data_IF_971550688904
#
_entry.id   IF_971550688904
#
_cell.length_a   1.000
_cell.length_b   1.000
_cell.length_c   1.000
_cell.angle_alpha   90.00
_cell.angle_beta   90.00
_cell.angle_gamma   90.00
#
_symmetry.space_group_name_H-M   'P 1'
#
loop_
_entity.id
_entity.type
_entity.pdbx_description
1 polymer ?
#
# COMPACT_ATOMS: atom_id res chain seq x y z
N UNK A 1 -5.17 -1.96 5.60
CA UNK A 1 -4.07 -3.33 5.77
C UNK A 1 -3.01 -2.92 4.93
N UNK A 2 -2.72 -3.07 3.92
CA UNK A 2 -2.06 -2.95 2.75
C UNK A 2 -0.76 -1.82 3.40
N UNK A 3 -1.14 -0.45 3.97
CA UNK A 3 -0.13 0.05 4.35
C UNK A 3 0.64 0.03 5.47
N UNK A 4 0.16 -0.89 6.35
CA UNK A 4 0.69 -1.32 7.02
C UNK A 4 1.61 -2.54 7.68
N UNK A 5 1.40 -3.01 6.98
CA UNK A 5 2.49 -4.14 6.64
C UNK A 5 3.04 -3.70 5.90
N UNK A 6 3.96 -2.48 4.95
CA UNK A 6 4.47 -1.98 4.12
C UNK A 6 5.27 -1.29 4.80
N UNK A 7 4.33 -0.39 5.65
CA UNK A 7 5.59 0.44 6.93
C UNK A 7 6.22 -0.42 7.42
N UNK A 8 5.89 -1.85 8.55
CA UNK A 8 6.18 -2.37 9.55
C UNK A 8 7.50 -3.14 8.32
N UNK A 9 7.27 -3.61 7.29
CA UNK A 9 8.16 -3.93 6.23
C UNK A 9 9.53 -3.43 5.80
N UNK A 10 9.34 -2.13 5.78
CA UNK A 10 9.97 -1.30 5.37
C UNK A 10 11.11 -0.65 6.81
N UNK A 11 10.39 -0.80 7.95
CA UNK A 11 10.72 -0.97 8.96
C UNK A 11 12.28 -1.79 9.44
N UNK A 12 11.65 -3.18 8.97
CA UNK A 12 12.90 -4.02 9.05
C UNK A 12 13.74 -4.44 7.38
N UNK A 13 13.59 -3.48 6.96
CA UNK A 13 14.38 -3.66 5.97
C UNK A 13 15.26 -3.69 5.34
N UNK A 14 16.60 -2.67 6.30
CA UNK A 14 17.79 -2.61 6.74
C UNK A 14 18.38 -3.91 7.27
N UNK A 15 17.74 -5.09 8.68
CA UNK A 15 18.19 -5.87 8.93
C UNK A 15 17.80 -6.94 7.85
N UNK A 16 17.30 -7.28 6.56
CA UNK A 16 16.87 -8.26 5.82
C UNK A 16 17.86 -8.40 4.76
N UNK A 17 18.54 -6.72 4.59
CA UNK A 17 19.83 -6.57 3.47
C UNK A 17 20.62 -6.47 3.93
N UNK A 18 20.77 -6.69 5.22
CA UNK A 18 22.56 -5.76 5.92
C UNK A 18 23.63 -6.91 4.81
N UNK A 19 23.27 -8.04 4.65
CA UNK A 19 24.41 -8.80 3.53
C UNK A 19 24.74 -8.13 2.22
N UNK A 20 24.19 -7.60 1.76
CA UNK A 20 24.04 -7.27 0.56
C UNK A 20 24.22 -5.81 -0.04
N UNK A 21 23.98 -5.04 1.05
CA UNK A 21 24.26 -3.55 0.90
C UNK A 21 24.25 -3.06 2.60
N UNK A 22 24.82 -1.68 2.56
CA UNK A 22 24.86 -0.80 3.87
C UNK A 22 23.29 -0.28 4.65
N UNK A 23 23.66 -0.33 5.63
CA UNK A 23 22.05 -0.33 6.16
C UNK A 23 21.73 1.29 6.42
N UNK A 24 22.79 2.27 5.77
CA UNK A 24 22.92 3.32 5.72
C UNK A 24 22.01 3.75 4.04
N UNK A 25 22.40 2.63 3.30
CA UNK A 25 21.72 2.98 2.27
C UNK A 25 20.33 2.28 1.74
N UNK A 26 20.16 1.54 2.62
CA UNK A 26 18.71 0.52 2.62
C UNK A 26 17.96 1.37 3.45
N UNK A 27 18.10 1.97 4.59
CA UNK A 27 17.22 2.93 5.18
C UNK A 27 17.05 4.32 4.72
N UNK A 28 17.95 4.88 3.76
CA UNK A 28 17.83 5.78 3.28
C UNK A 28 16.61 5.83 2.14
N UNK A 29 16.99 4.21 1.60
CA UNK A 29 15.51 3.94 0.77
C UNK A 29 14.27 3.93 1.49
N UNK A 30 14.18 3.42 2.24
CA UNK A 30 13.31 3.81 2.99
C UNK A 30 12.16 5.39 3.33
N UNK A 31 13.63 5.90 3.92
CA UNK A 31 13.11 7.49 3.93
C UNK A 31 12.51 8.15 3.30
N UNK A 32 13.11 7.61 1.50
CA UNK A 32 12.62 8.57 0.52
C UNK A 32 11.68 8.03 0.16
N UNK A 33 11.24 7.05 0.09
CA UNK A 33 9.87 6.25 -0.34
C UNK A 33 8.82 6.80 0.81
N UNK A 34 8.99 7.58 1.88
CA UNK A 34 8.03 7.72 2.92
C UNK A 34 7.77 9.48 2.25
N UNK A 35 9.13 10.08 1.48
CA UNK A 35 8.74 11.21 0.91
C UNK A 35 8.31 11.36 -0.38
N UNK A 36 8.89 10.79 -1.05
CA UNK A 36 7.88 10.61 -2.47
C UNK A 36 6.80 9.99 -2.43
N UNK A 37 6.59 8.98 -1.29
CA UNK A 37 4.66 8.98 -1.22
C UNK A 37 3.93 9.81 -1.12
N UNK A 38 4.36 10.76 0.23
CA UNK A 38 3.70 12.18 0.32
C UNK A 38 3.77 12.90 -0.36
N UNK A 39 4.64 13.22 -1.44
CA UNK A 39 4.55 13.91 -2.44
C UNK A 39 3.49 13.42 -3.52
N UNK A 40 3.46 12.07 -3.43
CA UNK A 40 2.50 11.63 -4.81
C UNK A 40 1.12 11.70 -4.73
N UNK A 41 1.04 11.48 -3.03
CA UNK A 41 -0.08 11.64 -2.71
C UNK A 41 -1.00 12.20 -3.10
N UNK A 42 -0.24 13.68 -2.90
CA UNK A 42 -0.97 14.98 -2.92
C UNK A 42 -1.68 14.90 -4.80
N UNK A 43 -0.90 14.82 -6.05
CA UNK A 43 -1.40 14.77 -7.10
C UNK A 43 -2.48 13.28 -6.82
N UNK A 44 -2.68 12.51 -6.42
CA UNK A 44 -3.51 11.46 -6.14
C UNK A 44 -4.67 11.72 -5.96
N UNK A 45 -4.74 12.67 -4.24
CA UNK A 45 -5.92 12.87 -3.95
C UNK A 45 -6.64 13.85 -4.92
N UNK A 46 -6.32 14.69 -5.62
CA UNK A 46 -6.57 15.94 -6.50
C UNK A 46 -7.04 15.07 -7.80
N UNK A 47 -6.60 14.11 -7.92
CA UNK A 47 -7.23 12.56 -9.00
C UNK A 47 -8.44 12.12 -8.50
N UNK A 48 -8.02 11.80 -7.48
CA UNK A 48 -9.59 10.95 -6.68
C UNK A 48 -11.06 12.41 -6.26
N UNK A 49 -10.49 13.31 -6.05
CA UNK A 49 -11.76 14.53 -6.09
C UNK A 49 -12.34 14.98 -7.23
N UNK A 50 -11.58 14.52 -8.54
CA UNK A 50 -12.42 14.56 -10.07
C UNK A 50 -12.78 13.81 -9.88
N UNK A 51 -12.40 12.26 -10.14
CA UNK A 51 -13.38 11.33 -10.08
C UNK A 51 -13.69 10.13 -9.19
N UNK A 52 -14.77 10.89 -8.27
CA UNK A 52 -15.57 10.37 -6.89
C UNK A 52 -16.06 9.38 -7.71
N UNK A 53 -16.86 9.31 -8.91
CA UNK A 53 -17.60 7.99 -9.25
C UNK A 53 -16.24 7.12 -9.50
N UNK A 54 -15.69 6.78 -9.74
CA UNK A 54 -14.44 5.67 -10.12
C UNK A 54 -13.50 5.55 -8.97
N UNK A 55 -13.73 6.05 -7.76
CA UNK A 55 -12.45 5.95 -6.58
C UNK A 55 -12.12 4.46 -6.49
N UNK A 56 -13.43 3.65 -6.46
CA UNK A 56 -12.85 2.21 -6.18
C UNK A 56 -12.78 1.40 -7.43
N UNK A 57 -12.81 1.88 -7.99
CA UNK A 57 -11.69 1.22 -9.72
C UNK A 57 -10.25 2.23 -9.56
N UNK A 58 -10.21 3.16 -9.02
CA UNK A 58 -8.83 3.46 -8.88
C UNK A 58 -8.36 2.80 -7.83
N UNK A 59 -8.47 2.67 -6.42
CA UNK A 59 -8.27 1.53 -5.75
C UNK A 59 -7.63 0.56 -6.38
N UNK A 60 -8.93 -0.11 -7.26
CA UNK A 60 -8.21 -1.64 -7.18
C UNK A 60 -7.08 -1.67 -7.91
N UNK A 61 -7.03 -0.64 -9.32
CA UNK A 61 -6.16 -0.41 -10.22
C UNK A 61 -4.46 -0.35 -9.21
N UNK A 62 -4.79 0.50 -8.49
CA UNK A 62 -3.11 1.26 -7.46
C UNK A 62 -2.61 0.09 -7.12
N UNK A 63 -3.87 -0.77 -6.39
CA UNK A 63 -3.33 -1.98 -5.37
C UNK A 63 -2.93 -3.58 -6.71
N UNK A 64 -3.46 -3.45 -7.69
CA UNK A 64 -2.73 -4.42 -8.91
C UNK A 64 -1.66 -4.07 -9.23
N UNK A 65 -1.27 -2.63 -9.69
CA UNK A 65 0.12 -2.10 -9.56
C UNK A 65 1.06 -2.25 -8.14
N UNK A 66 0.28 -2.16 -7.25
CA UNK A 66 1.12 -2.38 -6.30
C UNK A 66 1.44 -3.87 -6.11
N UNK A 67 0.55 -4.47 -6.54
CA UNK A 67 1.00 -5.90 -6.16
C UNK A 67 2.21 -6.48 -7.42
N UNK A 68 1.79 -5.79 -8.70
CA UNK A 68 3.10 -6.26 -9.76
C UNK A 68 3.88 -6.07 -9.13
N UNK A 69 4.48 -4.50 -8.60
CA UNK A 69 5.80 -4.41 -8.26
C UNK A 69 6.21 -4.87 -7.13
N UNK A 70 5.11 -5.69 -5.97
CA UNK A 70 5.94 -6.45 -4.74
C UNK A 70 6.05 -7.78 -5.51
N UNK A 71 5.65 -8.32 -6.75
CA UNK A 71 6.06 -9.64 -7.37
C UNK A 71 7.33 -9.03 -8.34
N UNK A 72 7.60 -8.06 -8.56
CA UNK A 72 8.76 -8.07 -8.94
C UNK A 72 9.74 -8.14 -8.15
N UNK A 73 9.68 -7.21 -6.83
CA UNK A 73 10.51 -7.26 -5.96
C UNK A 73 10.88 -8.40 -5.63
N UNK A 74 9.69 -9.30 -5.24
CA UNK A 74 10.45 -11.00 -4.87
C UNK A 74 10.62 -11.85 -6.05
N UNK A 75 11.09 -11.59 -7.02
CA UNK A 75 11.56 -12.06 -8.23
C UNK A 75 12.61 -11.77 -8.14
N UNK A 76 12.84 -10.71 -7.89
CA UNK A 76 14.23 -10.16 -8.21
C UNK A 76 14.98 -10.48 -7.31
N UNK A 77 14.62 -10.76 -5.76
CA UNK A 77 15.28 -11.01 -4.64
C UNK A 77 15.64 -12.41 -4.46
N UNK A 78 14.51 -13.36 -4.95
CA UNK A 78 14.71 -14.89 -4.70
C UNK A 78 15.87 -15.55 -5.44
N UNK A 79 16.24 -14.59 -7.33
CA UNK A 79 17.17 -15.24 -7.54
C UNK A 79 16.82 -16.49 -8.31
N UNK A 80 15.73 -16.57 -8.68
CA UNK A 80 14.81 -17.57 -9.94
C UNK A 80 15.45 -17.42 -10.97
N UNK A 81 16.12 -16.12 -11.60
CA UNK A 81 16.77 -15.93 -12.80
C UNK A 81 17.68 -15.23 -12.89
N UNK A 82 18.98 -16.10 -12.79
CA UNK A 82 20.22 -15.78 -12.63
C UNK A 82 21.25 -15.42 -14.19
N UNK A 83 20.46 -15.61 -15.18
CA UNK A 83 20.45 -14.94 -16.44
C UNK A 83 20.06 -13.97 -17.36
N UNK A 84 18.76 -13.27 -16.25
CA UNK A 84 17.80 -12.42 -16.96
C UNK A 84 18.44 -11.19 -16.55
N UNK A 85 17.74 -9.90 -17.05
CA UNK A 85 17.40 -8.36 -16.81
C UNK A 85 17.44 -8.45 -15.54
N UNK A 86 16.27 -9.71 -15.01
CA UNK A 86 15.52 -9.44 -13.50
C UNK A 86 16.78 -9.92 -12.18
N UNK A 87 18.30 -10.08 -12.51
CA UNK A 87 18.83 -10.44 -11.46
C UNK A 87 19.47 -9.28 -10.29
N UNK A 88 19.42 -9.38 -9.03
CA UNK A 88 19.56 -8.54 -7.87
C UNK A 88 20.62 -7.50 -8.43
N UNK A 89 19.66 -5.62 -8.43
CA UNK A 89 20.84 -5.15 -8.29
C UNK A 89 20.33 -3.98 -7.53
N UNK A 90 21.01 -3.14 -6.91
CA UNK A 90 21.05 -1.89 -5.68
C UNK A 90 19.90 -0.98 -6.50
N UNK A 91 20.14 -0.75 -7.41
CA UNK A 91 19.73 0.34 -8.22
C UNK A 91 17.73 -0.69 -8.40
N UNK A 92 17.55 -1.84 -8.90
CA UNK A 92 16.50 -2.19 -9.20
C UNK A 92 15.70 -2.71 -7.57
N UNK A 93 16.29 -2.63 -6.36
CA UNK A 93 15.96 -2.73 -5.45
C UNK A 93 15.56 -0.98 -5.02
N UNK A 94 15.48 0.29 -5.61
CA UNK A 94 15.41 1.06 -5.12
C UNK A 94 14.20 1.36 -6.36
N UNK A 95 14.25 1.05 -7.29
CA UNK A 95 12.94 1.57 -8.16
C UNK A 95 11.63 0.46 -7.68
N UNK A 96 11.94 -0.87 -7.77
CA UNK A 96 10.85 -1.44 -6.98
C UNK A 96 10.40 -0.71 -5.49
N UNK A 97 11.05 -0.84 -4.79
CA UNK A 97 11.01 -0.40 -2.89
C UNK A 97 10.25 1.31 -3.62
N UNK A 98 10.50 2.10 -4.32
CA UNK A 98 10.18 3.47 -4.30
C UNK A 98 8.72 3.31 -5.45
N UNK A 99 8.43 2.46 -6.19
CA UNK A 99 7.24 2.76 -6.82
C UNK A 99 6.06 1.58 -5.97
N UNK A 100 6.22 0.71 -5.28
CA UNK A 100 5.92 0.16 -4.49
C UNK A 100 5.49 1.00 -3.36
N UNK A 101 6.67 1.55 -2.84
CA UNK A 101 5.82 2.63 -1.73
C UNK A 101 4.73 4.10 -1.93
N UNK A 102 5.27 4.33 -3.02
CA UNK A 102 4.86 5.72 -3.86
C UNK A 102 2.94 4.90 -3.92
N UNK A 103 2.74 3.79 -4.31
CA UNK A 103 1.48 3.22 -5.24
C UNK A 103 0.82 3.34 -3.63
N UNK A 104 1.82 2.22 -2.66
CA UNK A 104 0.57 1.86 -1.23
C UNK A 104 0.20 3.47 -0.83
N UNK A 105 1.25 3.88 -0.73
CA UNK A 105 1.10 5.35 0.08
C UNK A 105 -0.12 6.37 -0.97
N UNK A 106 -0.25 6.38 -1.27
CA UNK A 106 -1.18 6.57 -2.53
C UNK A 106 -2.95 6.32 -2.53
N UNK A 107 -2.56 4.99 -1.96
CA UNK A 107 -3.97 4.55 -1.51
C UNK A 107 -4.49 4.80 -0.36
N UNK A 108 -3.79 5.21 0.91
CA UNK A 108 -4.24 6.02 2.01
C UNK A 108 -5.42 7.36 1.86
N UNK A 109 -4.88 8.05 0.99
CA UNK A 109 -5.89 9.25 0.77
C UNK A 109 -7.44 8.84 0.32
N UNK A 110 -7.33 7.84 -0.88
CA UNK A 110 -8.65 7.40 -1.42
C UNK A 110 -9.11 6.17 -0.53
N UNK A 111 -8.71 5.73 -0.12
CA UNK A 111 -9.03 4.73 1.11
C UNK A 111 -9.84 5.41 2.53
N UNK A 112 -9.43 6.65 2.59
CA UNK A 112 -9.62 7.29 3.51
C UNK A 112 -11.49 8.24 3.25
N UNK A 113 -11.32 8.71 1.75
CA UNK A 113 -12.52 9.00 1.45
C UNK A 113 -13.55 8.45 1.25
N UNK A 114 -13.41 6.73 0.94
CA UNK A 114 -13.84 5.76 0.55
C UNK A 114 -14.52 5.12 1.78
N UNK A 115 -14.14 5.39 2.99
CA UNK A 115 -14.11 4.65 3.92
C UNK A 115 -15.02 5.99 5.17
N UNK A 116 -14.81 7.35 4.58
CA UNK A 116 -16.08 8.20 4.80
C UNK A 116 -17.25 8.27 4.55
N UNK A 117 -17.54 7.85 2.80
CA UNK A 117 -18.49 7.48 2.27
C UNK A 117 -19.14 6.43 2.77
N UNK A 118 -19.01 5.05 3.08
CA UNK A 118 -19.31 4.00 3.34
C UNK A 118 -20.03 4.17 4.47
N UNK A 119 -19.11 4.74 5.81
CA UNK A 119 -19.26 5.03 6.97
C UNK A 119 -20.67 6.00 7.68
N UNK A 120 -21.41 6.61 6.19
CA UNK A 120 -22.48 7.76 6.30
C UNK A 120 -23.15 7.02 7.28
N UNK A 121 -24.00 7.35 8.23
CA UNK A 121 -24.18 8.82 8.60
C UNK A 121 -23.01 9.25 9.86
N UNK A 122 -22.15 8.34 10.38
CA UNK A 122 -20.79 8.58 11.03
C UNK A 122 -19.39 9.47 10.45
N UNK A 123 -19.24 10.28 11.25
CA UNK A 123 -18.58 12.02 11.10
C UNK A 123 -16.96 10.80 10.56
N UNK A 124 -16.68 11.70 9.32
CA UNK A 124 -15.79 11.39 9.01
C UNK A 124 -14.57 11.07 9.62
N UNK A 125 -14.44 11.52 10.74
CA UNK A 125 -13.24 11.96 11.30
C UNK A 125 -12.98 10.59 12.60
N UNK A 126 -14.34 9.76 12.55
CA UNK A 126 -14.38 8.90 13.42
C UNK A 126 -13.89 7.66 12.48
N UNK A 127 -14.82 7.83 10.97
CA UNK A 127 -14.14 6.44 10.29
C UNK A 127 -12.70 6.71 9.61
N UNK A 128 -11.83 7.74 9.40
CA UNK A 128 -10.56 8.07 9.33
C UNK A 128 -9.75 7.48 10.23
N UNK A 129 -10.21 7.83 11.60
CA UNK A 129 -9.36 7.73 12.71
C UNK A 129 -9.42 5.68 13.19
N UNK A 130 -10.49 5.31 12.97
CA UNK A 130 -10.56 3.72 12.73
C UNK A 130 -9.81 2.90 11.83
N UNK A 131 -9.62 3.36 10.55
CA UNK A 131 -9.27 3.22 9.58
C UNK A 131 -7.60 3.05 9.84
N UNK A 132 -7.75 4.48 10.31
CA UNK A 132 -5.73 4.56 10.74
C UNK A 132 -5.44 3.22 11.99
N UNK A 133 -6.18 3.15 13.01
CA UNK A 133 -6.02 2.64 13.81
C UNK A 133 -5.92 1.24 13.27
N UNK A 134 -6.63 0.53 12.96
CA UNK A 134 -6.44 -0.81 12.01
C UNK A 134 -5.41 -0.81 11.48
N UNK A 135 -4.97 0.05 10.69
CA UNK A 135 -3.78 0.15 10.11
C UNK A 135 -2.38 0.02 10.92
N UNK A 136 -2.33 0.94 12.10
CA UNK A 136 -1.61 -0.05 12.61
C UNK A 136 -1.44 -1.15 13.74
N UNK A 137 -2.53 -1.49 14.06
CA UNK A 137 -2.80 -2.82 14.45
C UNK A 137 -2.37 -3.48 13.60
N UNK A 138 -2.71 -3.55 12.05
CA UNK A 138 -1.81 -4.78 11.58
C UNK A 138 -0.23 -4.47 11.50
N UNK A 139 0.35 -3.11 11.08
CA UNK A 139 2.03 -2.75 11.70
C UNK A 139 2.15 -3.70 12.44
N UNK A 140 2.10 -3.47 14.06
CA UNK A 140 2.12 -4.19 14.93
C UNK A 140 2.25 -5.51 14.63
N UNK A 141 1.29 -6.30 14.37
CA UNK A 141 0.63 -8.11 14.13
C UNK A 141 1.95 -8.09 12.99
N UNK A 142 2.35 -6.92 11.68
CA UNK A 142 3.20 -7.59 10.85
C UNK A 142 4.81 -7.57 11.82
N UNK A 143 4.64 -6.61 12.31
CA UNK A 143 6.34 -5.95 12.50
C UNK A 143 6.79 -7.27 13.67
N UNK A 144 5.71 -7.54 14.70
CA UNK A 144 5.90 -8.91 15.50
C UNK A 144 6.10 -10.19 14.92
N UNK A 145 5.22 -10.54 13.76
CA UNK A 145 5.47 -11.87 12.93
C UNK A 145 6.55 -11.93 12.29
N UNK A 146 7.64 -10.73 11.59
CA UNK A 146 8.39 -10.52 10.96
C UNK A 146 9.99 -11.03 12.23
N UNK A 147 9.66 -10.25 13.62
CA UNK A 147 10.93 -10.64 14.34
C UNK A 147 10.69 -11.67 14.49
N UNK A 148 10.08 -12.56 14.54
CA UNK A 148 10.17 -14.03 14.68
C UNK A 148 10.73 -15.20 14.15
N UNK A 149 10.55 -14.62 12.11
CA UNK A 149 11.05 -15.54 11.56
C UNK A 149 11.88 -15.23 10.82
N UNK A 150 12.65 -13.67 11.16
CA UNK A 150 13.44 -13.09 10.07
C UNK A 150 14.18 -13.39 9.24
N UNK A 151 13.58 -14.01 8.57
CA UNK A 151 14.03 -14.44 7.12
C UNK A 151 13.58 -13.84 5.80
N UNK A 152 14.58 -13.24 5.35
CA UNK A 152 13.96 -11.98 4.22
C UNK A 152 13.13 -12.25 2.82
N UNK A 153 13.03 -13.89 2.54
CA UNK A 153 12.03 -14.42 1.70
C UNK A 153 11.07 -14.59 2.31
N UNK A 154 10.23 -15.35 4.14
CA UNK A 154 9.40 -15.09 4.41
C UNK A 154 8.62 -13.92 4.63
N UNK A 155 9.33 -12.90 4.87
CA UNK A 155 8.59 -11.28 4.99
C UNK A 155 8.61 -10.94 3.66
N UNK A 156 8.89 -11.72 2.65
CA UNK A 156 8.94 -10.73 0.91
C UNK A 156 7.26 -11.51 0.55
N UNK A 157 7.17 -12.71 0.67
CA UNK A 157 5.98 -13.25 0.96
C UNK A 157 4.80 -12.68 1.59
N UNK A 158 5.33 -12.73 2.75
CA UNK A 158 3.77 -12.17 3.91
C UNK A 158 3.59 -11.04 2.91
N UNK A 159 4.13 -9.71 2.76
CA UNK A 159 3.86 -8.68 1.90
C UNK A 159 3.23 -8.72 0.80
N UNK A 160 3.87 -9.94 -0.05
CA UNK A 160 2.89 -10.23 -1.25
C UNK A 160 1.70 -10.59 -1.12
N UNK A 161 1.63 -11.48 0.25
CA UNK A 161 0.11 -11.94 0.54
C UNK A 161 -1.06 -11.22 1.85
N UNK A 162 -0.29 -10.27 1.75
CA UNK A 162 -1.21 -9.24 2.39
C UNK A 162 -1.70 -8.15 1.53
N UNK A 163 -0.92 -7.66 0.31
CA UNK A 163 -0.89 -7.22 -0.80
C UNK A 163 -2.36 -7.72 -1.62
N UNK A 164 -2.06 -8.97 -1.58
CA UNK A 164 -2.85 -9.90 -2.40
C UNK A 164 -4.18 -9.93 -1.81
N UNK A 165 -4.16 -10.13 -0.42
CA UNK A 165 -5.23 -10.78 0.06
C UNK A 165 -5.87 -9.05 0.21
N UNK A 166 -5.83 -8.61 -0.03
CA UNK A 166 -6.34 -7.23 -0.41
C UNK A 166 -7.63 -6.97 -1.37
N UNK A 167 -6.81 -7.62 -2.80
CA UNK A 167 -7.85 -7.50 -3.77
C UNK A 167 -8.98 -8.03 -3.74
N UNK A 168 -9.02 -9.63 -3.54
CA UNK A 168 -10.59 -10.44 -3.12
C UNK A 168 -11.38 -9.53 -1.95
N UNK A 169 -10.91 -8.93 -0.81
CA UNK A 169 -11.44 -8.33 -0.10
C UNK A 169 -12.12 -7.11 -0.36
N UNK A 170 -11.55 -6.38 -1.06
CA UNK A 170 -11.83 -4.81 -1.97
C UNK A 170 -12.57 -5.59 -2.79
N UNK A 171 -12.91 -6.23 -3.75
CA UNK A 171 -13.82 -6.42 -4.96
C UNK A 171 -14.91 -6.96 -3.99
N UNK A 172 -15.25 -7.73 -2.56
CA UNK A 172 -16.82 -8.20 -2.36
C UNK A 172 -16.77 -7.32 -0.99
N UNK A 173 -16.10 -5.96 -1.02
CA UNK A 173 -16.56 -5.07 0.04
C UNK A 173 -16.97 -3.65 -0.47
N UNK A 174 -16.61 -3.10 -1.30
CA UNK A 174 -17.01 -1.89 -2.03
C UNK A 174 -18.01 -1.75 -2.50
N UNK A 175 -19.32 -1.31 -2.28
CA UNK A 175 -20.19 -1.52 -3.17
C UNK A 175 -20.51 -0.32 -4.18
N UNK A 176 -20.77 -0.85 -5.77
CA UNK A 176 -20.66 -0.17 -6.61
C UNK A 176 -21.30 1.11 -6.61
N UNK A 177 -22.32 1.65 -5.76
CA UNK A 177 -22.78 2.89 -5.05
C UNK A 177 -22.58 3.10 -4.09
N UNK A 178 -21.89 4.60 -3.96
CA UNK A 178 -22.03 5.24 -2.72
C UNK A 178 -23.33 5.72 -2.05
N UNK A 179 -23.89 5.41 -0.64
CA UNK A 179 -25.18 5.87 -0.33
C UNK A 179 -25.06 7.13 -0.40
N UNK A 180 -23.69 8.28 -0.19
CA UNK A 180 -23.78 9.45 0.27
C UNK A 180 -24.17 10.12 -1.52
N UNK A 181 -23.31 9.52 -2.84
CA UNK A 181 -23.45 10.42 -3.92
C UNK A 181 -24.75 10.22 -4.05
N UNK A 182 -25.63 9.04 -3.87
CA UNK A 182 -27.05 9.29 -4.02
C UNK A 182 -27.93 9.97 -3.19
N UNK A 183 -27.66 10.13 -2.07
CA UNK A 183 -28.58 11.20 -1.13
C UNK A 183 -27.98 12.70 -2.33
N UNK A 184 -26.95 12.88 -2.33
CA UNK A 184 -26.58 14.39 -2.87
C UNK A 184 -27.48 14.87 -4.20
N UNK A 185 -26.79 13.29 -4.75
CA UNK A 185 -28.01 13.60 -6.38
C UNK A 185 -29.92 13.86 -6.57
N UNK A 186 -30.62 13.33 -4.82
CA UNK A 186 -31.39 13.30 -4.79
C UNK A 186 -31.58 15.34 -4.53
N UNK A 187 -31.12 15.62 -3.49
CA UNK A 187 -30.81 16.58 -3.02
C UNK A 187 -30.98 17.90 -3.98
N UNK A 188 -29.77 17.83 -5.25
CA UNK A 188 -30.29 18.48 -6.05
C UNK A 188 -31.19 18.47 -7.50
N UNK A 189 -31.66 17.63 -7.18
CA UNK A 189 -33.19 17.32 -7.64
C UNK A 189 -34.26 17.70 -7.56
N UNK A 190 -33.99 17.92 -6.22
CA UNK A 190 -35.29 18.89 -5.44
C UNK A 190 -35.54 20.70 -5.22
#
# INVERSE_FOLDING_TARGET
MVVGSFYAWIGIMPLLYTDRASQKVIGMIGAITGVLGTVVGIPYSWLADRMKRYMSIMLIVTIILSFVAALYLVIMTMGWIDTSPFCFTIGGLWASVLILGTLIFAVQPIAMEIAAETAFPVSEGTSNYILMWFTMVVNVIFFSSLNLVSDQKVSLYMLLGFIGAALPLLYFTIPHSTPRLELDENNAST
#
